data_IF_957603977946
#
_entry.id   IF_957603977946
#
_cell.length_a   1.000
_cell.length_b   1.000
_cell.length_c   1.000
_cell.angle_alpha   90.00
_cell.angle_beta   90.00
_cell.angle_gamma   90.00
#
_symmetry.space_group_name_H-M   'P 1'
#
loop_
_entity.id
_entity.type
_entity.pdbx_description
1 polymer ?
#
# COMPACT_ATOMS: atom_id res chain seq x y z
N UNK A 1 -13.06 -8.54 13.05
CA UNK A 1 -12.59 -9.98 13.87
C UNK A 1 -12.72 -10.49 14.85
N UNK A 2 -12.89 -11.85 15.30
CA UNK A 2 -13.59 -12.60 15.91
C UNK A 2 -12.31 -12.87 17.56
N UNK A 3 -12.96 -14.27 17.80
CA UNK A 3 -11.84 -14.44 18.73
C UNK A 3 -11.04 -15.69 17.91
N UNK A 4 -12.32 -16.56 17.92
CA UNK A 4 -11.23 -17.33 16.91
C UNK A 4 -10.01 -17.25 16.19
N UNK A 5 -10.26 -16.11 15.51
CA UNK A 5 -9.05 -15.45 14.71
C UNK A 5 -8.30 -14.64 14.88
N UNK A 6 -8.30 -14.06 15.76
CA UNK A 6 -7.60 -13.21 16.74
C UNK A 6 -6.53 -14.17 17.41
N UNK A 7 -7.04 -15.44 18.04
CA UNK A 7 -6.60 -16.54 18.93
C UNK A 7 -5.08 -17.02 17.73
N UNK A 8 -5.76 -17.41 16.10
CA UNK A 8 -5.17 -17.81 15.42
C UNK A 8 -3.97 -17.03 14.99
N UNK A 9 -4.74 -15.43 14.64
CA UNK A 9 -3.34 -14.31 14.21
C UNK A 9 -2.35 -14.08 15.05
N UNK A 10 -2.34 -14.23 16.54
CA UNK A 10 -1.25 -14.29 17.99
C UNK A 10 -0.77 -15.44 17.79
N UNK A 11 -1.17 -16.68 17.63
CA UNK A 11 -0.78 -18.04 17.19
C UNK A 11 0.13 -17.48 16.20
N UNK A 12 -0.23 -17.56 14.77
CA UNK A 12 0.86 -17.25 13.84
C UNK A 12 1.88 -16.77 13.77
N UNK A 13 1.90 -15.08 14.47
CA UNK A 13 3.21 -14.31 14.81
C UNK A 13 4.15 -15.13 15.92
N UNK A 14 3.72 -15.91 17.07
CA UNK A 14 4.63 -16.61 17.65
C UNK A 14 5.16 -17.91 17.68
N UNK A 15 4.51 -18.48 16.87
CA UNK A 15 5.02 -19.61 15.94
C UNK A 15 6.57 -19.21 14.78
N UNK A 16 6.55 -17.76 14.02
CA UNK A 16 7.22 -17.11 13.15
C UNK A 16 8.26 -16.63 14.13
N UNK A 17 8.22 -16.22 15.45
CA UNK A 17 9.75 -15.89 16.45
C UNK A 17 10.16 -17.65 17.31
N UNK A 18 9.72 -18.53 16.53
CA UNK A 18 10.49 -19.62 16.99
C UNK A 18 11.93 -19.71 15.72
N UNK A 19 12.97 -20.07 15.82
CA UNK A 19 13.66 -20.09 14.92
C UNK A 19 13.55 -21.51 13.98
N UNK A 20 13.07 -21.16 12.72
CA UNK A 20 12.49 -22.23 11.48
C UNK A 20 14.32 -21.51 10.83
N UNK A 21 14.80 -22.56 10.23
CA UNK A 21 15.69 -22.90 9.43
C UNK A 21 15.86 -21.82 8.32
N UNK A 22 16.89 -20.75 8.51
CA UNK A 22 16.86 -19.83 7.58
C UNK A 22 17.05 -20.21 6.28
N UNK A 23 16.02 -20.13 5.43
CA UNK A 23 15.92 -21.60 3.64
C UNK A 23 13.69 -21.79 3.85
N UNK A 24 13.15 -20.77 4.17
CA UNK A 24 11.77 -20.85 4.13
C UNK A 24 11.40 -20.22 2.73
N UNK A 25 12.26 -20.34 1.40
CA UNK A 25 11.39 -20.91 0.39
C UNK A 25 10.40 -21.59 0.34
N UNK A 26 9.31 -21.41 0.98
CA UNK A 26 8.00 -22.22 0.06
C UNK A 26 8.09 -22.27 -1.07
N UNK A 27 7.38 -23.39 -1.53
CA UNK A 27 7.43 -23.15 -3.14
C UNK A 27 6.65 -21.84 -3.91
N UNK A 28 7.36 -21.36 -4.58
CA UNK A 28 6.58 -19.78 -5.08
C UNK A 28 4.87 -20.34 -5.60
N UNK A 29 4.03 -19.34 -5.43
CA UNK A 29 2.43 -19.44 -5.87
C UNK A 29 2.59 -20.19 -7.13
N UNK A 30 2.51 -20.98 -7.81
CA UNK A 30 2.19 -20.86 -9.40
C UNK A 30 0.54 -19.95 -9.77
N UNK A 31 0.28 -19.57 -9.14
CA UNK A 31 -0.52 -18.80 -9.23
C UNK A 31 -1.32 -17.74 -8.36
N UNK A 32 -2.40 -17.19 -8.33
CA UNK A 32 -3.31 -15.81 -7.28
C UNK A 32 -4.41 -16.57 -6.74
N UNK A 33 -5.32 -17.20 -6.18
CA UNK A 33 -6.60 -17.29 -6.13
C UNK A 33 -7.64 -16.44 -6.33
N UNK A 34 -8.16 -16.60 -6.93
CA UNK A 34 -9.33 -16.11 -6.92
C UNK A 34 -10.57 -16.30 -6.12
N UNK A 35 -11.59 -15.05 -5.53
CA UNK A 35 -12.52 -15.31 -4.39
C UNK A 35 -13.77 -14.96 -5.23
N UNK A 36 -14.39 -16.18 -5.44
CA UNK A 36 -15.78 -16.16 -6.24
C UNK A 36 -16.80 -14.78 -6.10
N UNK A 37 -17.43 -15.65 -4.60
CA UNK A 37 -18.71 -14.73 -4.25
C UNK A 37 -18.64 -14.30 -2.75
N UNK A 38 -19.15 -12.95 -2.61
CA UNK A 38 -19.20 -12.25 -1.31
C UNK A 38 -19.57 -13.40 -0.22
N UNK A 39 -20.32 -13.93 -0.12
CA UNK A 39 -21.38 -14.21 0.39
C UNK A 39 -20.95 -15.70 1.13
N UNK A 40 -19.40 -16.31 0.44
CA UNK A 40 -18.71 -16.71 0.74
C UNK A 40 -17.71 -17.07 1.56
N UNK A 41 -16.76 -15.69 1.50
CA UNK A 41 -15.51 -15.21 1.75
C UNK A 41 -15.39 -14.45 2.82
N UNK A 42 -15.20 -14.54 4.11
CA UNK A 42 -15.73 -13.64 5.67
C UNK A 42 -14.21 -12.53 5.69
N UNK A 43 -14.27 -12.07 6.58
CA UNK A 43 -13.18 -11.06 7.12
C UNK A 43 -12.26 -11.92 7.46
N UNK A 44 -12.63 -12.75 8.33
CA UNK A 44 -11.45 -14.31 9.00
C UNK A 44 -10.70 -15.08 8.34
N UNK A 45 -11.49 -15.11 6.80
CA UNK A 45 -10.73 -15.73 5.49
C UNK A 45 -10.13 -15.33 5.39
N UNK A 46 -9.67 -13.97 4.99
CA UNK A 46 -9.20 -13.21 4.24
C UNK A 46 -8.10 -13.13 5.38
N UNK A 47 -7.82 -12.57 6.87
CA UNK A 47 -7.03 -12.78 7.75
C UNK A 47 -6.08 -13.83 7.76
N UNK A 48 -6.67 -14.91 7.99
CA UNK A 48 -6.33 -16.57 8.28
C UNK A 48 -5.43 -16.81 6.77
N UNK A 49 -6.33 -16.62 5.20
CA UNK A 49 -5.28 -17.47 4.08
C UNK A 49 -4.24 -16.08 2.92
N UNK A 50 -4.86 -14.95 3.55
CA UNK A 50 -3.98 -13.83 3.26
C UNK A 50 -3.31 -12.83 3.54
N UNK A 51 -3.56 -12.12 4.69
CA UNK A 51 -2.84 -10.91 4.96
C UNK A 51 -1.77 -11.37 5.95
N UNK A 52 -2.69 -12.75 6.42
CA UNK A 52 -1.33 -13.30 7.39
C UNK A 52 -0.09 -13.94 7.24
N UNK A 53 -0.46 -14.90 5.74
CA UNK A 53 0.38 -15.49 4.86
C UNK A 53 1.29 -14.81 4.18
N UNK A 54 0.71 -13.65 3.84
CA UNK A 54 1.16 -12.34 2.78
C UNK A 54 0.91 -12.79 1.89
N UNK A 55 0.08 -13.47 0.67
CA UNK A 55 -0.51 -14.14 -0.35
C UNK A 55 -1.20 -13.09 -1.38
N UNK A 56 -1.02 -13.26 -2.36
CA UNK A 56 -2.07 -11.98 -3.41
C UNK A 56 -3.14 -12.93 -3.29
N UNK A 57 -4.29 -12.10 -3.50
CA UNK A 57 -5.85 -12.78 -4.16
C UNK A 57 -6.50 -11.94 -5.05
N UNK A 58 -7.33 -12.08 -6.37
CA UNK A 58 -8.09 -11.64 -7.09
C UNK A 58 -9.42 -11.63 -6.40
N UNK A 59 -10.84 -10.70 -6.50
CA UNK A 59 -11.97 -10.39 -5.71
C UNK A 59 -12.36 -10.26 -6.95
N UNK A 60 -13.78 -11.16 -7.77
CA UNK A 60 -14.51 -11.54 -8.44
C UNK A 60 -15.24 -9.67 -8.78
N UNK A 61 -15.77 -9.21 -9.53
CA UNK A 61 -16.89 -8.20 -9.49
C UNK A 61 -18.07 -8.21 -9.22
N UNK A 62 -18.51 -9.48 -8.24
CA UNK A 62 -19.32 -9.50 -7.05
C UNK A 62 -18.91 -8.66 -6.29
N UNK A 63 -18.23 -8.28 -5.87
CA UNK A 63 -17.79 -7.67 -4.91
C UNK A 63 -17.60 -6.12 -4.67
N UNK A 64 -17.70 -5.68 -5.85
CA UNK A 64 -17.72 -4.42 -6.25
C UNK A 64 -19.45 -4.03 -7.10
N UNK A 65 -20.38 -4.81 -7.32
CA UNK A 65 -21.12 -4.74 -7.87
C UNK A 65 -22.10 -3.45 -7.83
N UNK A 66 -21.94 -3.23 -6.41
CA UNK A 66 -22.72 -1.81 -5.61
C UNK A 66 -22.08 -0.61 -6.13
N UNK A 67 -20.93 -0.13 -6.45
CA UNK A 67 -20.23 1.24 -6.45
C UNK A 67 -20.79 1.63 -7.18
N UNK A 68 -20.98 2.93 -7.19
CA UNK A 68 -21.35 3.98 -8.59
C UNK A 68 -20.58 4.52 -9.06
N UNK A 69 -19.17 4.49 -9.18
CA UNK A 69 -18.38 4.28 -10.32
C UNK A 69 -18.62 3.51 -11.11
N UNK A 70 -18.70 2.56 -11.04
CA UNK A 70 -19.01 1.38 -11.86
C UNK A 70 -20.29 1.68 -12.66
N UNK A 71 -21.36 2.46 -12.00
CA UNK A 71 -22.55 2.47 -12.77
C UNK A 71 -22.30 3.62 -13.59
N UNK A 72 -21.29 4.89 -13.15
CA UNK A 72 -21.64 6.13 -13.65
C UNK A 72 -19.74 6.35 -14.81
N UNK A 73 -19.25 6.05 -14.50
CA UNK A 73 -17.58 6.21 -14.81
C UNK A 73 -17.66 5.66 -16.00
N UNK A 74 -18.57 4.43 -15.97
CA UNK A 74 -18.31 3.48 -17.73
C UNK A 74 -19.55 3.41 -18.50
N UNK A 75 -19.63 3.40 -19.48
CA UNK A 75 -20.60 3.00 -20.42
C UNK A 75 -21.12 2.28 -20.68
N UNK A 76 -22.32 1.91 -21.19
CA UNK A 76 -22.93 0.29 -21.48
C UNK A 76 -22.22 -1.01 -22.45
N UNK A 77 -21.39 0.45 -22.89
CA UNK A 77 -20.58 -0.66 -23.92
C UNK A 77 -19.02 -1.10 -23.31
N UNK A 78 -19.06 -0.85 -21.97
CA UNK A 78 -17.40 -1.13 -21.03
C UNK A 78 -16.33 -0.13 -21.42
N UNK A 79 -16.74 0.83 -21.69
CA UNK A 79 -15.61 2.23 -22.14
C UNK A 79 -15.74 3.35 -20.92
N UNK A 80 -14.91 3.90 -21.18
CA UNK A 80 -14.69 5.43 -20.20
C UNK A 80 -15.60 5.97 -20.42
N UNK A 81 -17.10 6.39 -19.73
CA UNK A 81 -17.81 7.87 -19.85
C UNK A 81 -17.25 8.86 -19.80
N UNK A 82 -16.61 9.28 -20.67
CA UNK A 82 -15.68 10.53 -21.03
C UNK A 82 -16.26 11.98 -20.65
N UNK A 83 -18.09 12.10 -21.03
CA UNK A 83 -19.07 13.02 -21.20
C UNK A 83 -19.12 13.01 -19.15
N UNK A 84 -19.40 12.18 -19.05
CA UNK A 84 -19.89 11.85 -17.45
C UNK A 84 -18.85 12.23 -16.46
N UNK A 85 -17.78 11.71 -16.49
CA UNK A 85 -16.08 11.99 -16.22
C UNK A 85 -15.96 13.75 -16.43
N UNK A 86 -15.70 14.15 -17.52
CA UNK A 86 -15.69 15.49 -18.07
C UNK A 86 -16.51 16.66 -17.44
N UNK A 87 -17.92 16.10 -17.18
CA UNK A 87 -18.45 17.01 -16.71
C UNK A 87 -18.64 17.16 -14.90
N UNK A 88 -18.43 15.90 -14.53
CA UNK A 88 -18.15 16.19 -12.65
C UNK A 88 -16.68 16.30 -12.00
N UNK A 89 -15.86 16.07 -13.27
CA UNK A 89 -14.36 16.40 -12.66
C UNK A 89 -13.80 17.21 -13.32
N UNK A 90 -14.07 17.51 -14.65
CA UNK A 90 -13.25 18.82 -15.13
C UNK A 90 -12.52 19.49 -15.07
N UNK A 91 -12.82 19.91 -13.87
CA UNK A 91 -12.05 21.54 -13.24
C UNK A 91 -10.87 20.64 -12.56
N UNK A 92 -10.85 19.57 -12.00
CA UNK A 92 -10.15 19.23 -11.21
C UNK A 92 -8.40 19.29 -11.80
N UNK A 93 -7.51 19.37 -10.72
CA UNK A 93 -6.34 19.39 -11.11
C UNK A 93 -5.36 18.28 -10.80
N UNK A 94 -4.96 17.20 -11.79
CA UNK A 94 -4.73 15.84 -11.55
C UNK A 94 -2.87 15.64 -12.24
N UNK A 95 -2.39 15.14 -11.31
CA UNK A 95 -1.18 14.59 -11.72
C UNK A 95 -1.13 13.51 -13.05
N UNK A 96 -0.32 13.70 -13.84
CA UNK A 96 -0.37 12.94 -14.88
C UNK A 96 1.22 12.57 -15.55
N UNK A 97 1.40 11.25 -15.39
CA UNK A 97 2.55 10.71 -15.65
C UNK A 97 2.59 10.59 -17.33
N UNK A 98 4.01 10.59 -17.97
CA UNK A 98 4.58 10.12 -19.43
C UNK A 98 5.14 9.12 -19.29
N UNK A 99 4.32 7.84 -19.40
CA UNK A 99 5.01 6.61 -19.38
C UNK A 99 6.29 6.16 -20.95
N UNK A 100 6.50 7.10 -21.29
CA UNK A 100 7.28 7.16 -23.00
C UNK A 100 8.53 7.90 -22.30
N UNK A 101 9.08 8.42 -21.24
CA UNK A 101 9.77 9.19 -20.81
C UNK A 101 10.31 8.54 -19.07
N UNK A 102 11.69 8.26 -19.14
CA UNK A 102 11.94 7.32 -17.96
C UNK A 102 12.73 8.58 -17.42
N UNK A 103 12.54 9.34 -15.72
CA UNK A 103 13.49 9.68 -15.08
C UNK A 103 13.41 9.33 -13.82
N UNK A 104 14.84 8.96 -13.57
CA UNK A 104 15.19 8.49 -11.95
C UNK A 104 14.35 6.85 -11.50
N UNK A 105 14.20 5.76 -12.73
CA UNK A 105 13.75 4.75 -12.90
C UNK A 105 11.92 4.93 -12.49
N UNK A 106 11.46 6.07 -13.01
CA UNK A 106 10.19 6.84 -12.64
C UNK A 106 9.35 7.38 -13.82
N UNK A 107 8.01 7.72 -13.57
CA UNK A 107 7.21 8.25 -14.80
C UNK A 107 7.46 9.96 -14.58
N UNK A 108 8.33 10.75 -15.18
CA UNK A 108 8.11 11.76 -14.36
C UNK A 108 6.65 12.60 -14.75
N UNK A 109 5.53 13.35 -13.59
CA UNK A 109 4.29 13.69 -13.72
C UNK A 109 4.64 15.32 -14.08
N UNK A 110 3.44 15.60 -15.17
CA UNK A 110 2.68 17.41 -14.92
C UNK A 110 1.53 17.39 -14.58
N UNK A 111 1.06 18.65 -13.85
CA UNK A 111 -0.25 18.46 -13.21
C UNK A 111 -0.83 19.30 -14.38
N UNK A 112 -2.09 18.92 -14.78
CA UNK A 112 -3.13 19.57 -15.87
C UNK A 112 -4.57 19.66 -15.27
N UNK A 113 -5.95 20.21 -15.84
CA UNK A 113 -7.46 20.01 -15.84
C UNK A 113 -7.28 18.49 -16.23
N UNK A 114 -8.17 18.25 -15.49
CA UNK A 114 -8.82 16.49 -16.03
C UNK A 114 -9.78 16.61 -17.36
N UNK A 115 -9.99 18.03 -17.32
CA UNK A 115 -10.41 18.33 -18.94
C UNK A 115 -9.72 18.32 -20.60
N UNK A 116 -8.90 18.53 -19.39
CA UNK A 116 -7.51 18.56 -20.72
C UNK A 116 -6.84 17.04 -21.21
N UNK A 117 -6.72 16.36 -20.15
CA UNK A 117 -6.32 15.29 -20.08
C UNK A 117 -7.41 14.20 -20.66
N UNK A 118 -8.78 14.34 -20.82
CA UNK A 118 -9.65 13.87 -21.35
C UNK A 118 -9.65 14.21 -22.51
N UNK A 119 -9.31 15.14 -22.76
CA UNK A 119 -9.05 15.54 -24.42
C UNK A 119 -7.94 15.33 -25.13
N UNK A 120 -7.27 15.03 -24.37
CA UNK A 120 -5.67 14.16 -25.10
C UNK A 120 -5.68 13.20 -24.97
N UNK A 121 -6.69 12.48 -24.69
CA UNK A 121 -7.24 10.77 -24.14
C UNK A 121 -8.22 10.49 -25.30
N UNK A 122 -9.31 11.10 -25.56
CA UNK A 122 -9.90 11.01 -26.64
C UNK A 122 -8.69 11.22 -28.30
N UNK A 123 -8.54 12.39 -28.20
CA UNK A 123 -7.47 12.43 -29.09
C UNK A 123 -6.59 11.01 -29.87
N UNK A 124 -5.85 11.13 -28.92
CA UNK A 124 -4.96 9.48 -28.89
C UNK A 124 -5.60 8.12 -29.04
N UNK A 125 -6.90 7.89 -28.87
CA UNK A 125 -7.46 6.76 -29.18
C UNK A 125 -8.17 7.29 -31.05
N UNK A 126 -8.64 8.30 -30.96
CA UNK A 126 -8.49 8.78 -32.36
C UNK A 126 -7.24 8.77 -33.36
N UNK A 127 -5.90 9.02 -32.75
CA UNK A 127 -5.08 8.62 -33.42
C UNK A 127 -4.42 7.48 -33.37
N UNK A 128 -5.38 5.88 -33.16
CA UNK A 128 -4.71 4.95 -32.80
C UNK A 128 -4.08 4.76 -32.13
N UNK A 129 -3.88 4.76 -30.57
CA UNK A 129 -3.15 5.37 -29.20
C UNK A 129 -1.74 5.58 -30.05
N UNK A 130 -1.68 6.69 -30.55
CA UNK A 130 -0.68 7.54 -30.81
C UNK A 130 -0.64 9.05 -30.40
N UNK A 131 0.21 9.68 -29.55
CA UNK A 131 0.59 11.04 -30.15
C UNK A 131 1.83 11.51 -29.82
N UNK A 132 2.01 12.42 -30.23
CA UNK A 132 3.12 13.37 -30.19
C UNK A 132 3.60 13.66 -28.70
N UNK A 133 2.88 13.55 -27.84
CA UNK A 133 2.92 14.28 -26.30
C UNK A 133 3.38 12.66 -25.78
N UNK A 134 3.60 11.48 -26.24
CA UNK A 134 3.47 11.01 -25.77
C UNK A 134 2.46 9.73 -25.14
N UNK A 135 2.75 8.85 -23.94
CA UNK A 135 1.68 7.99 -23.52
C UNK A 135 1.44 8.50 -22.30
N UNK A 136 0.34 9.50 -21.94
CA UNK A 136 0.06 9.89 -20.88
C UNK A 136 -1.17 8.92 -19.83
N UNK A 137 -0.38 9.14 -18.78
CA UNK A 137 -1.25 8.33 -17.45
C UNK A 137 -1.50 9.07 -16.26
N UNK A 138 -3.03 9.39 -15.61
CA UNK A 138 -3.07 9.79 -14.63
C UNK A 138 -3.23 8.85 -13.49
N UNK A 139 -2.12 9.51 -12.58
CA UNK A 139 -1.65 8.50 -11.29
C UNK A 139 -1.58 9.28 -10.27
N UNK A 140 -1.78 8.64 -9.38
CA UNK A 140 -2.01 9.09 -7.72
C UNK A 140 -2.87 10.55 -7.51
N UNK A 141 -4.27 10.35 -8.41
CA UNK A 141 -5.69 11.23 -8.03
C UNK A 141 -5.66 11.08 -6.78
N UNK A 142 -5.47 12.24 -6.10
CA UNK A 142 -6.42 12.10 -4.62
C UNK A 142 -7.57 12.32 -4.71
N UNK A 143 -8.40 12.21 -5.69
CA UNK A 143 -9.90 12.45 -5.43
C UNK A 143 -10.94 12.36 -4.36
N UNK A 144 -10.13 11.40 -3.39
CA UNK A 144 -10.99 11.09 -2.23
C UNK A 144 -10.99 12.08 -0.92
N UNK A 145 -9.67 12.59 -0.85
CA UNK A 145 -9.22 13.94 -0.19
C UNK A 145 -10.21 15.58 -0.83
N UNK A 146 -9.91 15.62 -2.22
CA UNK A 146 -10.77 16.61 -3.01
C UNK A 146 -12.61 16.79 -3.20
N UNK A 147 -12.99 15.71 -2.70
CA UNK A 147 -14.09 15.52 -2.56
C UNK A 147 -15.02 15.08 -1.20
N UNK A 148 -16.18 15.92 -1.14
CA UNK A 148 -17.22 16.35 -0.27
C UNK A 148 -17.98 14.36 0.38
N UNK A 149 -17.72 14.39 1.50
CA UNK A 149 -18.12 12.72 2.24
C UNK A 149 -19.43 12.22 1.44
N UNK A 150 -20.09 13.08 1.37
CA UNK A 150 -20.85 12.88 0.36
C UNK A 150 -20.83 11.86 -1.13
N UNK A 151 -20.19 12.67 -1.66
CA UNK A 151 -19.43 12.34 -2.76
C UNK A 151 -19.44 11.04 -2.56
N UNK A 152 -18.09 10.38 -1.83
CA UNK A 152 -17.16 9.35 -1.61
C UNK A 152 -18.60 8.06 -1.75
N UNK A 153 -18.95 8.25 -0.97
CA UNK A 153 -20.11 6.78 -0.70
C UNK A 153 -21.12 6.49 -2.24
N UNK A 154 -21.18 7.94 -3.31
CA UNK A 154 -21.58 7.51 -4.34
C UNK A 154 -20.22 6.85 -5.09
N UNK A 155 -18.70 6.77 -4.99
CA UNK A 155 -17.64 6.44 -6.18
C UNK A 155 -18.21 5.06 -5.32
N UNK A 156 -17.96 4.90 -4.03
CA UNK A 156 -17.27 3.26 -3.86
C UNK A 156 -17.66 3.23 -2.57
N UNK A 157 -17.89 2.15 -1.89
CA UNK A 157 -18.20 1.58 -0.88
C UNK A 157 -16.56 0.84 -0.49
N UNK A 158 -16.13 1.35 0.73
CA UNK A 158 -14.74 0.56 1.40
C UNK A 158 -15.38 -1.29 1.64
N UNK A 159 -14.74 -2.12 1.15
CA UNK A 159 -15.12 -3.47 1.40
C UNK A 159 -14.71 -3.68 3.07
N UNK A 160 -15.18 -4.67 3.70
CA UNK A 160 -15.02 -5.21 4.96
C UNK A 160 -13.20 -5.51 5.27
N UNK A 161 -13.07 -6.36 4.21
CA UNK A 161 -11.86 -6.81 3.98
C UNK A 161 -10.71 -5.74 3.87
N UNK A 162 -11.01 -4.55 3.78
CA UNK A 162 -10.25 -3.12 3.30
C UNK A 162 -10.42 -1.93 4.32
N UNK A 163 -10.99 -2.45 5.74
CA UNK A 163 -11.36 -1.62 6.51
C UNK A 163 -9.75 -0.85 7.57
N UNK A 164 -9.04 -1.78 7.82
CA UNK A 164 -8.09 -1.99 9.14
C UNK A 164 -7.33 -1.12 8.53
N UNK A 165 -7.33 0.27 7.94
CA UNK A 165 -6.18 1.06 7.09
C UNK A 165 -5.42 1.88 7.89
N UNK A 166 -4.66 1.65 8.93
CA UNK A 166 -3.90 2.44 9.68
C UNK A 166 -3.25 3.39 8.79
N UNK A 167 -3.00 3.35 8.31
CA UNK A 167 -2.17 4.79 7.14
C UNK A 167 -3.09 5.54 6.80
N UNK A 168 -4.69 5.48 6.34
CA UNK A 168 -5.19 6.13 6.28
C UNK A 168 -6.22 7.25 7.30
N UNK A 169 -6.53 5.97 8.63
CA UNK A 169 -6.90 6.39 9.95
C UNK A 169 -5.90 7.85 10.21
N UNK A 170 -4.58 7.09 10.12
CA UNK A 170 -3.05 8.49 10.53
C UNK A 170 -3.66 9.47 9.52
N UNK A 171 -3.54 9.78 8.43
CA UNK A 171 -3.46 11.08 7.67
C UNK A 171 -4.83 11.59 7.45
N UNK A 172 -5.77 10.99 8.01
CA UNK A 172 -7.16 11.33 7.73
C UNK A 172 -7.30 12.11 9.60
N UNK A 173 -6.38 11.85 10.78
CA UNK A 173 -6.39 12.84 11.58
C UNK A 173 -5.81 14.14 11.38
N UNK A 174 -4.60 13.53 11.01
CA UNK A 174 -3.50 14.97 10.43
C UNK A 174 -3.94 16.13 9.28
N UNK A 175 -5.46 15.84 8.57
CA UNK A 175 -5.62 16.31 7.04
C UNK A 175 -4.72 16.97 6.51
N UNK A 176 -3.83 15.93 6.13
CA UNK A 176 -2.77 16.65 4.97
C UNK A 176 -2.07 15.84 3.94
N UNK A 177 -2.94 14.67 3.92
CA UNK A 177 -2.69 13.56 2.72
C UNK A 177 -3.40 12.87 2.76
N UNK A 178 -3.32 11.87 1.68
CA UNK A 178 -4.23 10.42 2.03
C UNK A 178 -3.32 9.46 0.95
N UNK A 179 -3.61 8.28 1.59
CA UNK A 179 -2.91 6.93 -0.01
C UNK A 179 -4.28 6.34 -0.42
N UNK A 180 -5.33 7.07 -0.90
CA UNK A 180 -6.42 6.72 -1.89
C UNK A 180 -6.40 7.54 -3.37
N UNK A 181 -5.78 6.49 -4.46
CA UNK A 181 -5.57 7.31 -5.27
C UNK A 181 -6.97 6.24 -6.52
N UNK A 182 -6.70 7.57 -7.47
CA UNK A 182 -7.15 6.95 -8.63
C UNK A 182 -6.62 7.01 -9.94
N UNK A 183 -6.48 6.03 -11.06
CA UNK A 183 -6.02 6.03 -11.77
C UNK A 183 -6.92 6.08 -13.06
N UNK A 184 -6.12 6.70 -14.25
CA UNK A 184 -7.03 6.48 -15.42
C UNK A 184 -5.87 6.75 -16.32
N UNK A 185 -5.87 5.87 -17.54
CA UNK A 185 -5.23 6.23 -18.97
C UNK A 185 -5.92 5.31 -19.84
N UNK A 186 -5.30 5.69 -21.06
CA UNK A 186 -5.52 5.21 -22.31
C UNK A 186 -5.11 3.48 -22.36
N UNK A 187 -5.02 2.44 -23.12
CA UNK A 187 -4.28 1.18 -23.72
C UNK A 187 -2.87 1.60 -24.18
N UNK A 188 -2.07 0.75 -22.95
CA UNK A 188 -0.57 0.90 -23.34
C UNK A 188 -0.04 1.76 -21.89
N UNK A 189 -0.85 1.97 -21.46
CA UNK A 189 -0.40 2.99 -19.94
C UNK A 189 0.16 2.24 -18.76
N UNK A 190 0.91 2.26 -18.38
CA UNK A 190 1.81 1.61 -17.45
C UNK A 190 2.71 2.32 -16.02
N UNK A 191 3.02 1.15 -15.16
CA UNK A 191 3.58 1.46 -14.23
C UNK A 191 4.86 0.25 -14.07
N UNK A 192 6.11 1.24 -13.90
CA UNK A 192 7.38 0.38 -13.70
C UNK A 192 7.25 -0.35 -12.67
N UNK A 193 8.49 -1.29 -12.47
CA UNK A 193 8.72 -2.33 -11.95
C UNK A 193 8.84 -1.93 -10.43
N UNK A 194 8.15 -1.97 -9.22
CA UNK A 194 8.64 -1.58 -8.16
C UNK A 194 7.69 -2.36 -6.73
N UNK A 195 7.84 -2.19 -5.09
CA UNK A 195 6.58 -2.69 -4.68
C UNK A 195 6.52 -1.25 -3.87
N UNK A 196 5.08 -1.89 -3.80
CA UNK A 196 4.41 -0.18 -2.55
C UNK A 196 4.98 0.22 -1.76
N UNK A 197 5.14 1.73 -1.31
CA UNK A 197 5.32 2.38 -0.51
C UNK A 197 5.36 2.04 1.25
N UNK A 198 6.59 2.01 1.69
CA UNK A 198 6.41 1.71 3.62
C UNK A 198 6.45 0.24 3.39
N UNK A 199 5.81 -0.88 2.28
CA UNK A 199 6.03 -2.31 2.29
C UNK A 199 4.39 -2.09 2.94
N UNK A 200 3.36 -1.32 2.28
CA UNK A 200 1.90 -1.65 2.23
C UNK A 200 1.93 -2.23 1.40
N UNK A 201 0.41 -2.52 2.06
CA UNK A 201 -0.13 -4.05 1.55
C UNK A 201 -0.90 -2.93 0.34
N UNK A 202 -1.50 -2.92 -0.94
CA UNK A 202 -2.27 -2.59 -1.59
C UNK A 202 -3.59 -3.16 -1.77
N UNK A 203 -4.58 -2.57 -2.36
CA UNK A 203 -5.81 -3.22 -3.23
C UNK A 203 -6.29 -1.88 -4.11
N UNK A 204 -6.60 -3.28 -5.28
CA UNK A 204 -6.81 -2.02 -6.63
C UNK A 204 -8.09 -2.79 -7.26
N UNK A 205 -9.03 -1.87 -7.26
CA UNK A 205 -10.51 -1.89 -8.14
C UNK A 205 -10.16 -1.48 -9.45
N UNK A 206 -10.43 -2.51 -10.39
CA UNK A 206 -10.06 -1.78 -11.88
C UNK A 206 -12.02 -1.48 -12.60
N UNK A 207 -12.00 -0.54 -12.39
CA UNK A 207 -13.40 0.05 -12.54
C UNK A 207 -13.84 0.04 -14.40
N UNK A 208 -12.88 0.32 -15.14
CA UNK A 208 -13.23 -0.18 -16.69
C UNK A 208 -12.06 -0.81 -17.46
N UNK A 209 -11.83 -1.03 -18.87
CA UNK A 209 -11.18 -1.71 -19.07
C UNK A 209 -10.19 -3.00 -18.27
N UNK A 210 -9.03 -3.22 -18.68
CA UNK A 210 -8.12 -4.73 -17.94
C UNK A 210 -6.93 -4.35 -17.87
N UNK A 211 -5.89 -5.09 -17.01
CA UNK A 211 -4.40 -4.32 -16.21
C UNK A 211 -3.96 -6.23 -16.07
N UNK A 212 -2.94 -5.82 -16.66
CA UNK A 212 -1.96 -7.21 -16.64
C UNK A 212 -1.01 -6.92 -15.14
N UNK A 213 -0.68 -7.56 -14.15
CA UNK A 213 -0.08 -7.45 -13.51
C UNK A 213 1.28 -8.49 -13.54
N UNK A 214 2.25 -8.38 -13.34
CA UNK A 214 3.57 -9.03 -13.30
C UNK A 214 3.91 -8.86 -11.81
N UNK A 215 3.71 -10.00 -11.06
CA UNK A 215 3.72 -10.21 -9.67
C UNK A 215 5.39 -11.06 -9.41
N UNK A 216 6.04 -10.52 -8.64
CA UNK A 216 7.39 -11.14 -7.73
C UNK A 216 7.23 -11.32 -6.25
N UNK A 217 7.26 -12.79 -6.38
CA UNK A 217 7.26 -12.39 -4.32
C UNK A 217 7.92 -11.89 -3.54
N UNK A 218 8.10 -11.31 -2.35
CA UNK A 218 9.30 -10.88 -1.84
C UNK A 218 10.64 -11.86 -1.92
N UNK A 219 11.67 -11.71 -2.22
CA UNK A 219 12.79 -11.64 -2.25
C UNK A 219 13.24 -12.14 -3.83
N UNK A 220 12.83 -12.26 -4.67
CA UNK A 220 12.68 -13.00 -5.83
C UNK A 220 13.07 -11.71 -6.92
N UNK A 221 12.96 -10.28 -6.42
CA UNK A 221 13.75 -9.47 -6.63
C UNK A 221 14.76 -9.02 -6.75
N UNK A 222 15.56 -9.65 -5.56
CA UNK A 222 17.06 -9.29 -5.77
C UNK A 222 18.10 -10.11 -6.58
N UNK A 223 17.31 -10.77 -7.46
CA UNK A 223 17.98 -12.18 -8.95
C UNK A 223 17.84 -10.35 -9.95
N UNK A 224 16.77 -10.00 -9.90
CA UNK A 224 16.80 -8.90 -11.12
C UNK A 224 17.30 -7.77 -10.60
N UNK A 225 18.30 -7.95 -9.60
CA UNK A 225 18.77 -6.14 -9.78
C UNK A 225 19.85 -6.23 -10.22
N UNK A 226 20.36 -4.96 -10.95
CA UNK A 226 21.91 -4.59 -11.71
C UNK A 226 23.25 -4.45 -11.09
N UNK A 227 24.03 -4.30 -11.67
CA UNK A 227 25.41 -4.66 -10.70
C UNK A 227 25.80 -3.63 -10.04
N UNK A 228 24.84 -2.21 -9.54
CA UNK A 228 24.69 -1.14 -8.65
C UNK A 228 23.43 -1.37 -7.59
N UNK A 229 23.30 -2.40 -7.45
CA UNK A 229 21.91 -2.90 -6.62
C UNK A 229 20.98 -2.18 -6.76
N UNK A 230 19.91 -1.82 -8.23
CA UNK A 230 18.85 -0.51 -8.56
C UNK A 230 17.81 -2.01 -9.06
N UNK A 231 16.80 -1.92 -8.54
CA UNK A 231 15.87 -2.23 -9.61
C UNK A 231 15.91 -2.12 -11.21
N UNK A 232 15.15 -3.16 -11.77
CA UNK A 232 15.26 -2.80 -13.28
C UNK A 232 14.09 -1.78 -13.73
N UNK A 233 13.75 -0.67 -14.33
CA UNK A 233 12.73 0.27 -14.48
C UNK A 233 11.90 -0.99 -15.40
N UNK A 234 12.07 -1.76 -16.30
CA UNK A 234 10.75 -2.91 -16.72
C UNK A 234 11.35 -4.13 -16.46
N UNK A 235 10.72 -4.98 -16.45
CA UNK A 235 10.95 -6.33 -15.64
C UNK A 235 10.67 -7.14 -17.44
N UNK A 236 10.38 -6.86 -18.55
CA UNK A 236 10.35 -7.20 -19.53
C UNK A 236 10.95 -6.80 -20.85
N UNK A 237 12.00 -5.84 -20.14
CA UNK A 237 12.81 -5.15 -21.30
C UNK A 237 14.25 -6.41 -21.27
N UNK A 238 14.79 -6.62 -22.57
CA UNK A 238 15.80 -7.24 -23.00
C UNK A 238 16.87 -6.98 -22.48
N UNK A 239 17.26 -5.48 -21.93
CA UNK A 239 18.51 -5.10 -20.76
C UNK A 239 18.78 -6.56 -20.06
N UNK A 240 17.97 -7.08 -19.37
CA UNK A 240 17.91 -7.90 -18.60
C UNK A 240 19.02 -9.30 -18.59
N UNK A 241 19.15 -9.36 -19.68
CA UNK A 241 19.45 -10.47 -20.36
C UNK A 241 21.22 -10.10 -21.22
N UNK A 242 21.73 -8.82 -20.18
CA UNK A 242 22.85 -8.61 -20.42
C UNK A 242 23.14 -8.89 -19.00
N UNK A 243 24.08 -10.25 -19.17
CA UNK A 243 24.08 -10.84 -17.65
C UNK A 243 25.99 -9.78 -16.92
N UNK A 244 26.72 -8.63 -17.31
CA UNK A 244 27.37 -7.78 -17.04
C UNK A 244 26.80 -7.00 -16.15
N UNK A 245 25.45 -6.21 -16.80
CA UNK A 245 24.28 -5.63 -15.66
C UNK A 245 23.58 -5.91 -15.28
N UNK A 246 22.88 -6.98 -15.29
CA UNK A 246 22.10 -8.14 -14.01
C UNK A 246 22.79 -9.37 -13.86
N UNK A 247 24.22 -9.24 -12.86
CA UNK A 247 24.76 -10.44 -12.43
C UNK A 247 23.93 -11.64 -12.15
N UNK A 248 23.31 -11.79 -11.52
CA UNK A 248 22.14 -12.46 -10.72
C UNK A 248 21.37 -13.04 -11.65
N UNK A 249 20.57 -12.79 -12.69
CA UNK A 249 20.04 -12.68 -13.61
C UNK A 249 19.25 -14.25 -14.30
N UNK A 250 20.48 -15.23 -14.42
CA UNK A 250 20.34 -16.72 -14.19
C UNK A 250 19.64 -17.46 -13.11
N UNK A 251 19.38 -16.70 -12.22
CA UNK A 251 18.92 -17.05 -10.89
C UNK A 251 17.22 -16.37 -10.60
N UNK A 252 16.54 -15.52 -11.42
CA UNK A 252 14.95 -15.20 -11.44
C UNK A 252 14.20 -16.35 -12.02
N UNK A 253 13.50 -15.91 -10.78
CA UNK A 253 11.66 -16.62 -10.91
C UNK A 253 10.98 -15.95 -12.62
N UNK A 254 9.80 -16.95 -12.81
CA UNK A 254 9.50 -16.20 -14.36
C UNK A 254 7.78 -15.18 -13.00
N UNK A 255 7.51 -14.05 -13.65
CA UNK A 255 6.42 -13.41 -13.03
C UNK A 255 5.37 -14.09 -12.38
N UNK A 256 4.20 -14.04 -11.60
CA UNK A 256 2.91 -14.65 -11.03
C UNK A 256 2.02 -13.35 -12.21
N UNK A 257 1.79 -14.09 -13.29
CA UNK A 257 0.74 -13.19 -14.65
C UNK A 257 -0.62 -13.06 -13.53
N UNK A 258 -1.40 -11.86 -13.53
CA UNK A 258 -2.74 -12.06 -13.35
C UNK A 258 -3.43 -11.01 -14.58
N UNK A 259 -4.55 -11.54 -15.04
CA UNK A 259 -5.15 -10.67 -15.62
C UNK A 259 -6.46 -9.98 -14.77
N UNK A 260 -6.48 -8.74 -14.71
CA UNK A 260 -7.67 -8.42 -14.07
C UNK A 260 -8.53 -7.69 -14.84
N UNK A 261 -9.91 -8.48 -15.31
CA UNK A 261 -10.67 -7.71 -15.68
C UNK A 261 -11.77 -6.40 -14.73
N UNK A 262 -12.96 -6.04 -15.36
CA UNK A 262 -13.61 -4.84 -14.82
C UNK A 262 -14.26 -5.46 -13.68
N UNK A 263 -14.47 -4.31 -12.77
CA UNK A 263 -14.93 -4.85 -11.37
C UNK A 263 -14.31 -5.32 -10.09
N UNK A 264 -13.28 -6.41 -11.28
CA UNK A 264 -12.11 -7.11 -10.13
C UNK A 264 -11.42 -6.10 -9.14
N UNK A 265 -10.86 -7.06 -7.99
CA UNK A 265 -10.07 -6.38 -7.18
C UNK A 265 -8.96 -7.25 -6.79
N UNK A 266 -7.98 -6.68 -6.85
CA UNK A 266 -6.78 -7.11 -6.64
C UNK A 266 -6.09 -6.71 -5.15
N UNK A 267 -5.83 -7.85 -4.57
CA UNK A 267 -4.77 -7.12 -3.18
C UNK A 267 -3.58 -7.64 -3.43
N UNK A 268 -2.32 -6.86 -3.35
CA UNK A 268 -1.35 -6.37 -3.15
C UNK A 268 -0.51 -6.49 -2.25
N UNK A 269 0.14 -7.92 -1.65
CA UNK A 269 0.44 -7.94 -0.22
C UNK A 269 2.16 -7.26 -0.16
N UNK A 270 2.04 -7.37 1.30
CA UNK A 270 3.35 -6.40 1.26
C UNK A 270 4.80 -6.56 0.92
N UNK A 271 5.44 -5.89 0.45
CA UNK A 271 6.99 -6.48 -0.49
C UNK A 271 6.73 -6.78 -1.33
N UNK A 272 5.80 -7.25 -2.28
CA UNK A 272 5.76 -7.70 -3.74
C UNK A 272 5.53 -6.73 -4.59
N UNK A 273 6.92 -7.44 -5.20
CA UNK A 273 7.52 -6.44 -6.39
C UNK A 273 6.56 -6.63 -7.67
N UNK A 274 6.06 -5.42 -8.39
CA UNK A 274 5.28 -6.11 -9.28
C UNK A 274 5.16 -4.59 -10.32
N UNK A 275 4.78 -4.75 -12.11
CA UNK A 275 4.70 -4.35 -12.91
C UNK A 275 3.46 -4.18 -13.32
N UNK A 276 2.53 -3.20 -13.78
CA UNK A 276 1.35 -3.21 -14.30
C UNK A 276 1.09 -2.04 -15.43
N UNK A 277 0.40 -3.01 -16.02
CA UNK A 277 0.21 -2.62 -17.71
C UNK A 277 -1.52 -2.45 -18.09
N UNK A 278 -2.22 -1.39 -18.36
CA UNK A 278 -3.30 -1.27 -19.02
C UNK A 278 -3.31 -1.81 -20.59
N UNK A 279 -4.04 -2.99 -20.34
CA UNK A 279 -4.26 -3.53 -21.65
C UNK A 279 -5.29 -2.58 -22.71
N UNK A 280 -6.72 -1.78 -22.23
CA UNK A 280 -7.46 -1.28 -22.56
C UNK A 280 -7.16 0.12 -22.08
N UNK A 281 -8.38 0.92 -22.26
CA UNK A 281 -8.75 2.02 -21.80
C UNK A 281 -9.09 1.96 -20.30
N UNK A 282 -8.43 2.41 -19.63
CA UNK A 282 -8.87 1.89 -18.12
C UNK A 282 -8.76 2.69 -16.94
N UNK A 283 -9.51 2.94 -16.14
CA UNK A 283 -9.65 3.41 -15.09
C UNK A 283 -9.75 2.42 -13.80
N UNK A 284 -9.15 2.68 -12.18
CA UNK A 284 -8.84 2.06 -10.95
C UNK A 284 -9.22 3.19 -10.29
N UNK A 285 -9.92 1.99 -9.16
CA UNK A 285 -9.04 3.18 -7.74
C UNK A 285 -8.70 1.69 -7.25
N UNK A 286 -7.25 2.95 -6.18
CA UNK A 286 -6.73 2.34 -5.66
C UNK A 286 -6.25 2.64 -4.14
N UNK A 287 -6.36 1.61 -3.46
CA UNK A 287 -5.34 2.57 -1.64
C UNK A 287 -4.27 1.22 -1.37
N UNK A 288 -3.45 2.11 -0.74
CA UNK A 288 -2.40 1.84 0.26
C UNK A 288 -2.65 2.07 1.31
N UNK A 289 -1.95 0.62 2.24
CA UNK A 289 -2.16 0.90 3.84
C UNK A 289 -1.74 -0.05 4.45
N UNK A 290 -1.73 0.12 5.55
CA UNK A 290 -0.76 -0.76 6.71
C UNK A 290 -1.90 -1.26 7.77
N UNK A 291 -1.55 -2.47 8.79
CA UNK A 291 -2.00 -2.37 10.05
C UNK A 291 -0.88 -3.92 10.70
N UNK A 292 -1.81 -4.11 11.63
CA UNK A 292 -1.33 -5.21 12.22
C UNK A 292 -0.55 -6.26 11.81
N UNK A 293 -0.85 -6.36 10.60
CA UNK A 293 -0.26 -7.64 9.97
C UNK A 293 1.13 -7.55 9.44
N UNK A 294 1.50 -6.10 8.49
CA UNK A 294 2.32 -5.48 8.31
C UNK A 294 3.05 -4.65 8.46
N UNK A 295 2.71 -4.19 10.01
CA UNK A 295 3.29 -3.17 10.51
C UNK A 295 4.98 -3.52 10.68
N UNK A 296 5.15 -4.41 10.79
CA UNK A 296 6.94 -4.99 10.68
C UNK A 296 7.45 -5.01 10.08
N UNK A 297 7.02 -4.76 8.41
CA UNK A 297 7.70 -5.10 7.45
C UNK A 297 7.84 -3.45 7.09
N UNK A 298 6.81 -2.44 7.72
CA UNK A 298 7.29 -1.47 7.52
C UNK A 298 8.15 -1.04 8.43
N UNK A 299 8.33 -1.36 9.56
CA UNK A 299 9.11 -0.75 10.60
C UNK A 299 10.88 -1.43 10.03
N UNK A 300 10.51 -2.91 9.56
CA UNK A 300 11.65 -2.97 8.88
C UNK A 300 12.14 -2.27 7.83
N UNK A 301 11.41 -1.98 6.68
CA UNK A 301 11.80 -1.12 5.68
C UNK A 301 12.01 0.26 5.90
N UNK A 302 11.68 0.63 6.80
CA UNK A 302 12.08 2.20 7.18
C UNK A 302 13.97 2.07 8.42
N UNK A 303 14.05 0.88 8.63
CA UNK A 303 15.52 0.59 9.07
C UNK A 303 16.62 0.51 7.77
N UNK A 304 15.87 -0.22 7.03
CA UNK A 304 16.46 -0.65 6.08
C UNK A 304 17.46 0.81 4.99
N UNK A 305 15.94 1.45 5.02
CA UNK A 305 16.23 2.77 3.85
C UNK A 305 16.90 3.35 5.08
N UNK A 306 16.72 3.77 6.34
CA UNK A 306 17.55 4.44 6.88
C UNK A 306 19.21 4.18 6.51
N UNK A 307 19.77 2.76 6.56
CA UNK A 307 21.11 2.19 6.71
C UNK A 307 21.32 2.56 5.23
N UNK A 308 20.41 2.50 4.05
CA UNK A 308 21.18 3.11 2.59
C UNK A 308 20.90 4.46 2.72
N UNK A 309 20.75 5.07 3.84
CA UNK A 309 20.59 6.48 3.45
C UNK A 309 22.02 6.98 3.92
N UNK A 310 22.56 5.99 5.37
CA UNK A 310 23.23 6.60 6.08
C UNK A 310 25.03 5.72 5.59
N UNK A 311 24.74 4.64 4.21
CA UNK A 311 25.97 4.49 3.99
C UNK A 311 26.28 5.38 2.81
N UNK A 312 25.34 5.76 1.90
CA UNK A 312 25.68 6.80 1.11
C UNK A 312 25.73 8.04 1.16
N UNK A 313 25.42 8.41 2.67
CA UNK A 313 26.83 9.68 3.34
C UNK A 313 27.41 9.53 4.27
N UNK A 314 27.94 8.38 4.51
CA UNK A 314 28.93 7.81 5.32
C UNK A 314 30.50 8.60 5.40
N UNK A 315 30.75 9.05 4.39
CA UNK A 315 31.87 9.67 4.26
C UNK A 315 32.19 11.03 5.07
N UNK A 316 31.20 11.43 4.78
CA UNK A 316 30.64 13.30 5.18
C UNK A 316 30.01 13.00 6.89
N UNK A 317 30.32 11.77 7.97
CA UNK A 317 29.78 11.46 8.91
C UNK A 317 30.95 12.59 10.12
N UNK A 318 31.79 12.49 9.88
CA UNK A 318 32.36 13.30 10.64
C UNK A 318 32.77 14.86 10.57
N UNK A 319 32.33 15.12 9.53
CA UNK A 319 32.02 16.55 9.22
C UNK A 319 30.84 17.51 9.30
N UNK A 320 30.26 16.31 9.84
CA UNK A 320 29.06 17.04 9.28
C UNK A 320 28.11 16.99 10.66
N UNK A 321 28.36 18.13 11.40
CA UNK A 321 27.46 18.19 13.08
C UNK A 321 25.97 17.85 12.81
N UNK A 322 25.07 16.92 13.52
CA UNK A 322 24.05 16.23 13.55
C UNK A 322 23.89 15.11 12.47
N UNK A 323 24.73 14.55 11.86
CA UNK A 323 24.82 13.77 10.79
C UNK A 323 23.62 12.72 11.04
N UNK A 324 23.36 12.28 11.97
CA UNK A 324 21.85 11.43 12.63
C UNK A 324 20.76 12.06 11.83
N UNK A 325 20.63 13.16 11.99
CA UNK A 325 19.76 14.01 12.14
C UNK A 325 19.02 14.15 10.16
N UNK A 326 20.23 14.51 10.17
CA UNK A 326 20.99 14.66 8.53
C UNK A 326 20.04 13.53 7.52
N UNK A 327 20.54 12.61 8.20
CA UNK A 327 20.09 11.22 7.56
C UNK A 327 18.56 11.03 7.77
N UNK A 328 18.02 10.89 8.65
CA UNK A 328 16.90 10.92 8.83
C UNK A 328 15.81 12.12 8.23
N UNK A 329 16.52 13.11 7.35
CA UNK A 329 15.99 14.60 6.19
C UNK A 329 15.83 13.86 5.34
N UNK A 330 17.32 12.81 4.96
CA UNK A 330 17.35 12.88 3.51
C UNK A 330 16.28 11.60 3.52
N UNK A 331 16.01 10.41 4.34
CA UNK A 331 15.17 9.24 4.28
C UNK A 331 13.85 9.59 4.39
N UNK A 332 13.28 11.04 5.16
CA UNK A 332 12.31 11.36 4.97
C UNK A 332 12.15 11.75 3.27
N UNK A 333 12.40 12.68 2.51
CA UNK A 333 12.53 12.75 0.94
C UNK A 333 12.71 11.67 0.56
N UNK A 334 13.05 10.19 0.27
CA UNK A 334 13.12 9.38 -0.29
C UNK A 334 12.21 8.12 0.13
N UNK A 335 11.59 8.30 1.45
CA UNK A 335 10.26 7.16 1.91
C UNK A 335 8.98 8.14 2.22
N UNK A 336 8.99 9.01 2.59
CA UNK A 336 7.51 9.95 2.57
C UNK A 336 7.68 9.53 4.47
N UNK A 337 8.46 9.05 5.38
CA UNK A 337 8.03 9.70 6.52
C UNK A 337 10.05 9.27 7.33
N UNK A 338 10.13 9.38 8.59
CA UNK A 338 11.39 9.55 9.27
C UNK A 338 11.09 9.29 10.54
N UNK A 339 11.61 8.14 11.29
CA UNK A 339 11.44 7.59 12.60
C UNK A 339 10.56 8.61 13.86
N UNK A 340 11.07 9.74 13.59
CA UNK A 340 9.87 10.48 14.68
C UNK A 340 8.18 10.39 14.21
N UNK A 341 8.24 10.60 13.16
CA UNK A 341 7.11 10.22 12.20
C UNK A 341 6.22 8.90 12.43
N UNK A 342 7.51 8.24 12.14
CA UNK A 342 6.61 6.89 12.85
C UNK A 342 6.53 6.26 13.79
N UNK A 343 6.62 7.01 15.03
CA UNK A 343 6.69 7.01 16.14
C UNK A 343 5.26 7.95 16.41
N UNK A 344 5.00 8.84 16.07
CA UNK A 344 3.52 9.54 15.93
C UNK A 344 2.19 8.57 15.05
N UNK A 345 2.75 7.95 14.17
CA UNK A 345 1.83 7.08 13.46
C UNK A 345 1.31 5.93 14.52
N UNK A 346 2.53 5.39 15.13
CA UNK A 346 2.34 4.30 16.17
C UNK A 346 0.85 4.92 16.95
N UNK A 347 1.39 6.41 18.21
CA UNK A 347 0.94 6.55 18.89
C UNK A 347 -0.67 6.99 18.42
N UNK A 348 -0.75 7.42 17.20
CA UNK A 348 -2.04 7.89 16.86
C UNK A 348 -3.15 6.64 16.82
N UNK A 349 -2.15 5.87 16.15
CA UNK A 349 -3.21 4.15 15.99
C UNK A 349 -3.38 3.73 17.42
N UNK A 350 -2.18 3.77 18.44
CA UNK A 350 -2.29 3.27 20.01
C UNK A 350 -3.76 3.92 20.92
N UNK A 351 -3.58 5.02 20.77
CA UNK A 351 -4.79 6.00 21.14
C UNK A 351 -5.51 5.68 21.07
N UNK A 352 -6.19 5.33 19.70
CA UNK A 352 -7.21 4.80 18.61
C UNK A 352 -7.69 3.26 19.53
N UNK A 353 -6.89 2.84 19.53
CA UNK A 353 -7.01 1.22 19.76
C UNK A 353 -7.23 0.80 21.02
N UNK A 354 -6.72 1.83 22.34
CA UNK A 354 -6.69 1.62 23.59
C UNK A 354 -7.58 2.35 23.99
N UNK A 355 -8.84 3.28 23.65
CA UNK A 355 -10.22 3.86 23.82
C UNK A 355 -11.05 3.19 23.04
N UNK A 356 -10.90 2.60 22.08
CA UNK A 356 -11.89 1.91 21.72
C UNK A 356 -11.87 0.13 22.85
N UNK A 357 -10.55 -0.20 23.78
CA UNK A 357 -10.61 -1.60 24.41
C UNK A 357 -10.93 -1.03 25.54
N UNK A 358 -10.61 0.48 26.63
CA UNK A 358 -11.28 0.95 27.62
C UNK A 358 -12.86 0.98 27.27
N UNK A 359 -13.55 1.40 26.07
CA UNK A 359 -14.72 1.71 25.86
C UNK A 359 -15.55 -0.40 26.12
N UNK A 360 -14.78 -0.91 25.73
CA UNK A 360 -15.15 -2.44 24.94
C UNK A 360 -15.31 -2.83 27.02
N UNK A 361 -14.28 -3.15 27.54
CA UNK A 361 -14.42 -3.13 28.91
C UNK A 361 -15.22 -3.17 30.15
N UNK A 362 -15.39 -1.25 29.46
CA UNK A 362 -16.57 -0.77 30.55
C UNK A 362 -17.84 -1.18 30.12
N UNK A 363 -18.40 -2.24 28.74
CA UNK A 363 -19.61 -2.03 28.48
C UNK A 363 -20.17 -1.06 28.15
N UNK A 364 -19.64 0.34 27.45
CA UNK A 364 -20.51 1.09 26.92
C UNK A 364 -20.12 0.97 25.56
N UNK A 365 -21.48 0.83 25.18
CA UNK A 365 -22.07 0.91 23.78
C UNK A 365 -22.11 2.23 23.09
N UNK A 366 -21.12 2.88 23.32
CA UNK A 366 -20.37 4.20 22.61
C UNK A 366 -20.61 4.27 20.81
N UNK A 367 -20.23 4.92 20.43
CA UNK A 367 -20.60 5.43 19.18
C UNK A 367 -20.32 4.31 17.94
N UNK A 368 -21.08 3.31 17.44
CA UNK A 368 -20.79 2.12 16.69
C UNK A 368 -19.87 1.83 15.74
N UNK A 369 -19.32 3.72 15.34
CA UNK A 369 -19.08 3.94 13.95
C UNK A 369 -16.65 3.79 14.42
N UNK A 370 -17.38 3.87 15.95
CA UNK A 370 -15.53 3.59 16.44
C UNK A 370 -14.82 2.22 16.45
N UNK A 371 -15.82 1.27 16.60
CA UNK A 371 -15.92 -0.31 16.59
C UNK A 371 -16.27 -0.92 15.14
N UNK A 372 -15.70 -0.40 14.16
CA UNK A 372 -15.96 -1.11 12.85
C UNK A 372 -15.28 -2.46 12.52
N UNK A 373 -14.43 -2.71 13.17
CA UNK A 373 -13.93 -4.19 13.37
C UNK A 373 -13.85 -4.69 14.72
N UNK A 374 -14.29 -4.64 16.08
CA UNK A 374 -14.61 -4.96 17.13
C UNK A 374 -13.37 -5.32 18.25
N UNK A 375 -13.87 -5.30 19.12
CA UNK A 375 -12.74 -5.60 20.41
C UNK A 375 -11.68 -6.51 20.42
N UNK A 376 -12.09 -7.76 19.53
CA UNK A 376 -10.97 -8.30 18.87
C UNK A 376 -9.74 -8.31 18.25
N UNK A 377 -10.09 -7.15 17.06
CA UNK A 377 -9.59 -6.67 16.66
C UNK A 377 -8.26 -5.86 17.16
N UNK A 378 -8.72 -4.74 17.83
CA UNK A 378 -8.24 -3.77 19.01
C UNK A 378 -7.12 -4.54 19.60
N UNK A 379 -7.86 -5.42 20.53
CA UNK A 379 -6.80 -6.28 21.35
C UNK A 379 -5.61 -6.65 20.01
N UNK A 380 -5.99 -7.17 19.20
CA UNK A 380 -4.66 -8.17 18.12
C UNK A 380 -4.22 -6.69 18.15
N UNK A 381 -4.26 -5.20 17.61
CA UNK A 381 -3.73 -4.48 17.09
C UNK A 381 -2.92 -3.57 17.87
N UNK A 382 -3.49 -3.95 19.57
CA UNK A 382 -2.58 -3.31 20.68
C UNK A 382 -1.70 -4.19 20.52
N UNK A 383 -1.42 -5.32 20.48
CA UNK A 383 -0.41 -6.56 20.74
C UNK A 383 0.58 -6.34 19.61
N UNK A 384 0.39 -6.33 18.38
CA UNK A 384 1.23 -5.82 16.98
C UNK A 384 1.99 -4.15 17.27
N UNK A 385 1.28 -3.71 18.03
CA UNK A 385 1.88 -2.25 18.66
C UNK A 385 3.07 -2.31 19.37
N UNK A 386 2.01 -3.46 20.43
CA UNK A 386 3.35 -3.21 21.48
C UNK A 386 4.70 -4.07 21.23
N UNK A 387 4.51 -5.15 19.91
CA UNK A 387 5.72 -5.71 19.64
C UNK A 387 6.72 -4.77 18.96
N UNK A 388 5.90 -3.75 17.69
CA UNK A 388 6.72 -3.26 17.12
C UNK A 388 7.44 -2.54 17.84
N UNK A 389 6.23 -1.31 18.60
CA UNK A 389 6.90 -0.26 19.64
C UNK A 389 8.54 -0.95 20.34
N UNK A 390 8.27 -1.76 21.46
CA UNK A 390 9.02 -2.92 21.97
C UNK A 390 10.64 -2.92 21.16
N UNK A 391 10.66 -3.19 19.81
CA UNK A 391 11.19 -2.83 18.98
C UNK A 391 11.88 -1.19 18.23
N UNK A 392 11.53 -0.51 18.31
CA UNK A 392 11.80 0.92 18.13
C UNK A 392 12.36 1.32 19.46
N UNK A 393 11.81 1.35 20.46
CA UNK A 393 12.57 1.84 21.65
C UNK A 393 14.03 1.20 22.23
N UNK A 394 14.00 -0.15 21.56
CA UNK A 394 15.37 -0.62 21.53
C UNK A 394 16.72 -0.43 20.22
N UNK A 395 16.02 0.36 19.43
CA UNK A 395 16.95 0.38 18.63
C UNK A 395 17.69 1.87 18.52
N UNK A 396 18.92 1.32 18.24
CA UNK A 396 19.94 2.57 18.06
C UNK A 396 19.81 3.97 17.63
N UNK A 397 19.20 3.93 16.13
CA UNK A 397 19.13 4.56 15.51
C UNK A 397 17.94 5.84 16.17
N UNK A 398 16.86 5.06 16.72
CA UNK A 398 15.59 6.04 16.91
C UNK A 398 16.18 6.16 18.63
N UNK A 399 17.12 5.90 19.71
CA UNK A 399 17.54 6.36 20.52
C UNK A 399 18.13 7.59 19.79
N UNK A 400 18.74 8.40 19.06
CA UNK A 400 19.23 9.06 18.62
C UNK A 400 18.37 10.00 18.07
N UNK A 401 17.08 9.93 17.91
CA UNK A 401 15.73 10.88 17.72
C UNK A 401 15.72 12.05 19.22
N UNK A 402 15.49 13.01 18.77
CA UNK A 402 15.42 14.10 20.15
C UNK A 402 13.71 13.75 20.18
N UNK A 403 13.40 12.65 21.51
CA UNK A 403 11.98 12.31 21.49
C UNK A 403 11.14 13.49 23.00
N UNK A 404 11.99 14.68 23.35
CA UNK A 404 11.62 15.42 24.41
C UNK A 404 10.35 16.12 24.26
N UNK A 405 9.91 16.33 22.97
CA UNK A 405 8.54 17.05 23.02
C UNK A 405 7.47 15.75 22.91
N UNK A 406 8.03 14.24 22.79
CA UNK A 406 7.00 13.55 22.58
C UNK A 406 6.02 13.09 23.98
N UNK A 407 4.82 13.05 24.12
CA UNK A 407 3.40 12.56 25.01
C UNK A 407 2.82 11.87 24.20
N UNK A 408 2.58 10.74 25.06
CA UNK A 408 3.54 10.00 25.70
C UNK A 408 5.12 9.83 25.35
N UNK A 409 5.92 9.45 26.16
CA UNK A 409 7.32 8.94 25.89
C UNK A 409 7.32 7.35 25.29
N UNK A 410 8.10 7.09 24.17
CA UNK A 410 7.61 6.03 23.47
C UNK A 410 8.23 4.83 24.37
N UNK A 411 8.54 4.63 25.59
CA UNK A 411 8.59 3.71 26.71
C UNK A 411 7.40 3.80 27.46
N UNK A 412 7.08 4.75 27.71
CA UNK A 412 5.06 5.51 28.35
C UNK A 412 4.06 4.31 28.07
N UNK A 413 3.97 5.11 26.30
CA UNK A 413 3.14 4.48 25.36
C UNK A 413 3.34 2.88 25.35
N UNK A 414 4.84 2.30 25.51
CA UNK A 414 5.23 0.87 25.40
C UNK A 414 4.07 0.04 26.52
N UNK A 415 4.42 0.70 27.75
CA UNK A 415 3.94 -0.18 28.85
C UNK A 415 2.30 -0.17 29.10
N UNK A 416 1.75 1.34 28.52
CA UNK A 416 0.21 1.39 28.16
C UNK A 416 -0.31 -0.02 27.78
N UNK A 417 0.78 -0.05 25.91
CA UNK A 417 -0.01 -1.45 25.69
C UNK A 417 0.71 -3.00 26.31
N UNK A 418 1.34 -2.55 26.31
CA UNK A 418 1.57 -3.93 27.27
C UNK A 418 0.64 -4.39 28.39
N UNK A 419 0.22 -3.42 29.21
CA UNK A 419 -0.63 -3.42 30.03
C UNK A 419 -2.19 -3.89 29.77
N UNK A 420 -2.82 -2.66 28.69
CA UNK A 420 -3.74 -3.38 27.82
C UNK A 420 -3.78 -4.88 26.92
N UNK A 421 -2.50 -5.41 26.36
CA UNK A 421 -2.49 -6.38 26.35
C UNK A 421 -2.54 -6.82 27.33
N UNK A 422 -2.20 -7.28 28.45
CA UNK A 422 -2.84 -8.03 29.94
C UNK A 422 -3.87 -7.66 29.95
N UNK A 423 -4.66 -7.43 30.07
CA UNK A 423 -6.43 -6.77 30.39
C UNK A 423 -7.02 -7.80 29.36
N UNK A 424 -6.61 -7.86 27.85
CA UNK A 424 -7.06 -7.87 26.97
C UNK A 424 -6.88 -9.72 26.68
N UNK A 425 -6.19 -10.09 27.64
CA UNK A 425 -6.28 -11.59 27.68
C UNK A 425 -7.41 -12.35 27.95
N UNK A 426 -8.56 -11.88 29.10
CA UNK A 426 -9.38 -11.37 29.71
C UNK A 426 -10.56 -11.94 28.57
N UNK A 427 -10.39 -11.34 27.10
CA UNK A 427 -11.78 -11.19 26.71
C UNK A 427 -11.90 -12.45 25.78
#
# INVERSE_FOLDING_TARGET
MDRETRTFAERYYRDLRDPVPSGGGGPTPSGVTFIQTPNAFSYADFVKGFLLPNLPCVFSSAFTEGWGSRRRWVTSEGKPDFEYLQQKYGDAVVPVANCGVREYNSNPKEHMSFRDYISYWKDYIQGSYSSSRGCLYLKDWHLCRDSLVNDLEDIFTLPVYFSSDWLNEFWDVLNVDDYRFVYAGPRGTWSPFHADIFRSFSWSVNICGKKKWLFFPPGEEEALRDCHGNLPYDVTSTELLDTHLYPKIQHHSLPIEVIQEPGEMVFVPSGWHHQVYNLDDTISINHNWVNGCNLPNMWHFLQQELQAVQHEVEEWKDSMPDWHHHCQVIMKSCTGINFEEFYHFLKVIAEKRLLVLEQGLKGDSGDSRSLDLGLQQAAFDIGRLADVLASVVVNPDFQRVDTSAFSPQPEELLQQLEDAVAAAEAL
#
